data_IF_669703988711
#
_entry.id   IF_669703988711
#
_cell.length_a   1.000
_cell.length_b   1.000
_cell.length_c   1.000
_cell.angle_alpha   90.00
_cell.angle_beta   90.00
_cell.angle_gamma   90.00
#
_symmetry.space_group_name_H-M   'P 1'
#
loop_
_entity.id
_entity.type
_entity.pdbx_description
1 polymer ?
#
# COMPACT_ATOMS: atom_id res chain seq x y z
N UNK A 1 2.13 -10.73 5.24
CA UNK A 1 1.39 -10.62 6.02
C UNK A 1 1.94 -10.66 7.76
N UNK A 2 3.26 -11.04 7.98
CA UNK A 2 3.59 -10.92 9.40
C UNK A 2 3.27 -10.14 10.41
N UNK A 3 4.08 -8.60 9.79
CA UNK A 3 4.15 -7.35 9.86
C UNK A 3 2.73 -6.63 10.45
N UNK A 4 1.65 -7.13 9.94
CA UNK A 4 0.80 -6.62 10.25
C UNK A 4 0.26 -7.36 11.51
N UNK A 5 0.10 -8.91 11.52
CA UNK A 5 -0.26 -9.33 12.60
C UNK A 5 0.26 -9.23 14.07
N UNK A 6 1.87 -9.02 14.03
CA UNK A 6 2.82 -8.48 15.01
C UNK A 6 2.56 -7.00 15.44
N UNK A 7 1.93 -6.10 14.30
CA UNK A 7 1.69 -4.65 15.06
C UNK A 7 -0.08 -4.71 15.76
N UNK A 8 -0.90 -5.25 14.89
CA UNK A 8 -2.68 -5.91 15.33
C UNK A 8 -1.96 -6.18 16.93
N UNK A 9 -1.47 -6.91 17.43
CA UNK A 9 -1.27 -7.65 18.45
C UNK A 9 -0.26 -6.64 19.17
N UNK A 10 0.54 -5.95 19.05
CA UNK A 10 1.19 -4.87 19.66
C UNK A 10 0.58 -3.64 20.25
N UNK A 11 -0.62 -3.60 19.20
CA UNK A 11 -1.61 -2.44 19.24
C UNK A 11 -3.08 -2.43 19.75
N UNK A 12 -2.87 -3.54 20.10
CA UNK A 12 -4.26 -4.16 20.79
C UNK A 12 -5.52 -3.87 19.62
N UNK A 13 -5.04 -4.18 17.89
CA UNK A 13 -5.78 -3.92 17.00
C UNK A 13 -6.27 -1.93 17.04
N UNK A 14 -5.80 -1.10 17.71
CA UNK A 14 -5.51 0.40 17.54
C UNK A 14 -4.31 0.93 16.16
N UNK A 15 -4.56 0.22 15.31
CA UNK A 15 -3.72 0.36 13.90
C UNK A 15 -3.94 2.04 13.42
N UNK A 16 -5.24 2.70 13.63
CA UNK A 16 -5.35 3.94 12.78
C UNK A 16 -5.98 4.87 14.03
N UNK A 17 -5.66 6.29 13.29
CA UNK A 17 -5.52 7.50 14.56
C UNK A 17 -7.32 7.91 13.78
N UNK A 18 -7.79 9.01 14.73
CA UNK A 18 -9.02 9.57 14.31
C UNK A 18 -9.75 9.84 12.99
N UNK A 19 -8.46 10.54 11.97
CA UNK A 19 -9.09 10.47 10.40
C UNK A 19 -9.52 9.51 9.95
N UNK A 20 -8.22 8.03 9.93
CA UNK A 20 -8.11 6.97 9.02
C UNK A 20 -9.70 5.94 9.43
N UNK A 21 -9.96 6.50 10.74
CA UNK A 21 -11.31 5.58 11.32
C UNK A 21 -12.56 6.11 11.04
N UNK A 22 -12.54 7.66 10.76
CA UNK A 22 -13.35 8.76 9.98
C UNK A 22 -13.92 8.24 8.50
N UNK A 23 -12.40 8.00 7.80
CA UNK A 23 -12.38 7.50 6.23
C UNK A 23 -12.66 6.38 5.74
N UNK A 24 -12.64 5.10 6.94
CA UNK A 24 -12.94 3.69 7.41
C UNK A 24 -11.99 3.40 6.11
N UNK A 25 -10.19 3.73 6.73
CA UNK A 25 -9.38 3.36 6.00
C UNK A 25 -9.14 2.11 6.01
N UNK A 26 -8.85 1.11 5.47
CA UNK A 26 -8.34 -0.31 5.49
C UNK A 26 -7.07 -0.18 6.81
N UNK A 27 -6.94 -0.98 7.60
CA UNK A 27 -5.93 -0.61 8.38
C UNK A 27 -4.30 -1.54 7.45
N UNK A 28 -4.61 -2.72 6.77
CA UNK A 28 -3.76 -3.20 5.54
C UNK A 28 -3.58 -1.93 4.91
N UNK A 29 -4.22 -1.45 4.22
CA UNK A 29 -3.66 -0.22 3.23
C UNK A 29 -2.34 0.33 3.97
N UNK A 30 -2.49 0.22 5.07
CA UNK A 30 -1.08 1.54 6.30
C UNK A 30 0.28 0.46 5.34
N UNK A 31 0.50 -0.62 5.54
CA UNK A 31 1.70 -1.56 5.12
C UNK A 31 1.87 -1.73 3.75
N UNK A 32 0.84 -1.49 2.93
CA UNK A 32 1.30 -1.80 1.28
C UNK A 32 1.36 -0.06 0.75
N UNK A 33 0.97 1.45 1.42
CA UNK A 33 0.68 2.05 0.46
C UNK A 33 2.23 2.75 1.35
N UNK A 34 2.60 4.54 0.31
CA UNK A 34 3.71 5.28 0.46
C UNK A 34 3.54 5.33 2.03
N UNK A 35 4.99 5.77 2.32
CA UNK A 35 5.27 6.35 3.82
C UNK A 35 4.19 7.52 4.10
N UNK A 36 4.07 8.71 3.79
CA UNK A 36 3.01 9.54 3.74
C UNK A 36 1.94 8.86 4.36
N UNK A 37 0.87 8.56 3.50
CA UNK A 37 -0.52 7.81 3.70
C UNK A 37 -0.31 6.98 4.74
N UNK A 38 0.62 5.75 5.08
CA UNK A 38 0.76 5.05 5.97
C UNK A 38 1.36 6.10 7.20
N UNK A 39 1.99 6.93 7.16
CA UNK A 39 2.23 8.51 8.86
C UNK A 39 0.64 9.60 9.08
N UNK A 40 0.47 9.48 7.74
CA UNK A 40 -1.20 10.52 8.00
C UNK A 40 -2.18 9.62 8.46
N UNK A 41 -2.54 8.37 8.55
CA UNK A 41 -3.62 7.57 8.94
C UNK A 41 -2.91 6.75 9.94
N UNK A 42 -1.95 6.04 10.64
CA UNK A 42 -1.63 5.30 11.31
C UNK A 42 -1.60 6.08 13.04
N UNK A 43 -2.04 4.98 13.72
CA UNK A 43 -2.15 5.04 14.94
C UNK A 43 -0.50 6.19 16.08
N UNK A 44 -1.06 6.54 17.19
CA UNK A 44 0.51 6.72 17.62
C UNK A 44 1.17 5.66 18.18
N UNK A 45 0.84 4.83 18.81
CA UNK A 45 0.86 3.52 18.97
C UNK A 45 1.83 2.58 17.75
N UNK A 46 1.11 2.66 16.72
CA UNK A 46 1.97 1.90 15.18
C UNK A 46 2.85 2.68 15.19
N UNK A 47 2.68 4.15 15.04
CA UNK A 47 4.25 4.84 14.99
C UNK A 47 5.43 4.38 15.66
N UNK A 48 5.08 4.80 16.81
CA UNK A 48 6.18 4.38 18.09
C UNK A 48 6.20 2.54 17.79
N UNK A 49 5.57 1.51 17.33
CA UNK A 49 6.11 0.35 16.99
C UNK A 49 7.10 0.33 15.93
N UNK A 50 6.59 1.05 14.24
CA UNK A 50 7.62 1.49 13.46
C UNK A 50 8.99 2.23 13.91
N UNK A 51 9.21 2.85 14.66
CA UNK A 51 10.55 2.93 14.89
C UNK A 51 11.35 2.42 15.55
N UNK A 52 10.57 1.23 16.26
CA UNK A 52 11.69 -0.01 16.96
C UNK A 52 11.14 -1.41 15.53
N UNK A 53 10.15 -1.58 14.56
CA UNK A 53 10.41 -2.53 13.89
C UNK A 53 9.94 -1.90 12.65
N UNK A 54 11.25 -1.11 11.69
CA UNK A 54 11.01 -0.77 10.67
C UNK A 54 9.69 -0.70 9.53
N UNK A 55 9.16 -0.61 9.23
CA UNK A 55 8.57 -0.62 8.16
C UNK A 55 8.96 -0.81 6.44
N UNK A 56 8.73 -2.28 6.61
CA UNK A 56 9.27 -2.41 4.85
C UNK A 56 8.88 -1.92 3.87
N UNK A 57 9.64 -0.62 3.66
CA UNK A 57 8.70 0.67 2.74
C UNK A 57 8.75 0.39 0.96
N UNK A 58 7.60 0.21 0.31
CA UNK A 58 7.54 0.24 -0.74
C UNK A 58 9.19 0.76 -2.12
N UNK A 59 9.25 1.94 -1.51
CA UNK A 59 10.56 1.89 -2.08
C UNK A 59 12.00 1.30 -2.28
N UNK A 60 11.90 0.00 -1.41
CA UNK A 60 12.48 -1.08 -0.71
C UNK A 60 12.17 -2.60 -1.98
N UNK A 61 10.63 -2.29 -2.10
CA UNK A 61 9.82 -3.44 -2.69
C UNK A 61 10.10 -2.85 -3.99
N UNK A 62 10.34 -1.62 -4.64
CA UNK A 62 9.92 -1.33 -6.10
C UNK A 62 11.84 -1.57 -6.20
N UNK A 63 12.52 -2.03 -5.83
CA UNK A 63 14.26 -1.81 -6.41
C UNK A 63 13.69 -3.94 -6.62
N UNK A 64 12.99 -4.34 -5.45
CA UNK A 64 12.84 -5.75 -6.12
C UNK A 64 12.27 -6.44 -6.83
N UNK A 65 10.89 -5.38 -7.17
CA UNK A 65 10.42 -5.92 -8.63
C UNK A 65 10.73 -5.16 -9.26
N UNK A 66 11.66 -4.18 -9.85
CA UNK A 66 12.09 -3.71 -10.75
C UNK A 66 13.50 -4.68 -12.18
N UNK A 67 13.30 -5.89 -10.98
CA UNK A 67 14.23 -7.33 -11.53
C UNK A 67 13.58 -8.60 -12.13
N UNK A 68 12.16 -8.08 -12.03
CA UNK A 68 11.01 -8.74 -12.84
C UNK A 68 10.39 -8.14 -14.14
N UNK A 69 10.51 -8.66 -15.38
CA UNK A 69 10.17 -8.10 -16.36
C UNK A 69 8.48 -7.39 -16.46
N UNK A 70 8.45 -6.34 -17.13
CA UNK A 70 7.12 -5.30 -17.57
C UNK A 70 6.20 -5.82 -17.97
N UNK A 71 5.74 -6.75 -17.36
CA UNK A 71 3.91 -7.76 -18.15
C UNK A 71 2.97 -6.66 -17.23
N UNK A 72 2.06 -6.10 -18.78
CA UNK A 72 1.02 -5.94 -18.65
C UNK A 72 -0.22 -6.13 -17.53
N UNK A 73 0.04 -5.55 -16.58
CA UNK A 73 -0.74 -4.98 -15.40
C UNK A 73 -1.72 -3.85 -15.68
N UNK A 74 -2.39 -3.27 -16.63
CA UNK A 74 -3.59 -2.79 -16.97
C UNK A 74 -4.66 -3.35 -17.65
N UNK A 75 -4.57 -4.69 -17.32
CA UNK A 75 -5.84 -4.81 -18.15
C UNK A 75 -7.21 -4.92 -17.20
N UNK A 76 -7.72 -3.51 -17.32
CA UNK A 76 -8.93 -3.44 -16.73
C UNK A 76 -9.49 -2.44 -17.94
N UNK A 77 -10.76 -3.05 -18.23
CA UNK A 77 -11.45 -2.52 -19.64
C UNK A 77 -12.23 -1.15 -18.85
N UNK A 78 -11.43 -0.31 -18.97
CA UNK A 78 -12.61 1.32 -18.82
C UNK A 78 -11.42 2.35 -19.80
N UNK A 79 -12.24 2.32 -20.46
CA UNK A 79 -12.16 3.72 -21.40
C UNK A 79 -10.16 4.03 -22.27
N UNK A 80 -9.92 3.56 -22.99
CA UNK A 80 -9.04 4.00 -23.92
C UNK A 80 -9.81 3.98 -25.13
N UNK A 81 -10.76 5.11 -25.38
CA UNK A 81 -10.41 5.41 -27.14
C UNK A 81 -9.60 5.68 -27.53
N UNK A 82 -8.81 5.26 -29.01
CA UNK A 82 -8.06 5.79 -29.48
C UNK A 82 -7.02 5.41 -29.36
N UNK A 83 -6.33 4.11 -30.11
CA UNK A 83 -5.30 4.02 -30.67
C UNK A 83 -5.64 2.67 -31.52
N UNK A 84 -6.41 2.67 -32.62
CA UNK A 84 -6.47 1.27 -33.18
C UNK A 84 -6.04 1.79 -34.82
N UNK A 85 -5.48 1.88 -35.36
CA UNK A 85 -4.99 2.09 -36.78
C UNK A 85 -4.25 1.08 -37.79
N UNK A 86 -4.75 -0.28 -37.92
CA UNK A 86 -4.62 -0.61 -39.05
C UNK A 86 -4.92 -2.46 -38.88
N UNK A 87 -5.94 -2.84 -39.34
CA UNK A 87 -5.98 -3.80 -39.94
C UNK A 87 -7.65 -3.91 -40.99
N UNK A 88 -7.84 -3.27 -41.40
CA UNK A 88 -8.67 -3.60 -43.08
C UNK A 88 -7.83 -3.91 -43.76
N UNK A 89 -7.46 -4.66 -44.57
CA UNK A 89 -7.43 -4.98 -45.81
C UNK A 89 -7.42 -6.82 -46.43
#
# INVERSE_FOLDING_TARGET
MQQYIDAENATNGALLNAAGRRRRIDPMRLFLSNRAFAYCYASEELRDWWAEHPRITFPDYERQVYEAPPDDYYDTGWEADAVWGQVIG
#
